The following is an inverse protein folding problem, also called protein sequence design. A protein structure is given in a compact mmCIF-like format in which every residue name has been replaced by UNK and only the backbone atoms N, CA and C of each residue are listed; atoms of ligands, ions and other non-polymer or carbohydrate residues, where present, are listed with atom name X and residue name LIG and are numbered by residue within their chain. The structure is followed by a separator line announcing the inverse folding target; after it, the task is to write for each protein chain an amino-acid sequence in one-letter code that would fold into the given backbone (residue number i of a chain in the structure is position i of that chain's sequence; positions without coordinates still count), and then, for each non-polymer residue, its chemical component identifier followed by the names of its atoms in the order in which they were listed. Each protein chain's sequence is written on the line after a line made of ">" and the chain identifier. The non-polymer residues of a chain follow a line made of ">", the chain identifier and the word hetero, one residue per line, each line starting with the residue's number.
data_IF_710646554192
#
_entry.id   IF_710646554192
#
_cell.length_a   1.000
_cell.length_b   1.000
_cell.length_c   1.000
_cell.angle_alpha   90.00
_cell.angle_beta   90.00
_cell.angle_gamma   90.00
#
_symmetry.space_group_name_H-M   'P 1'
#
loop_
_entity.id
_entity.type
_entity.pdbx_description
1 polymer ?
#
# COMPACT_ATOMS: atom_id res chain seq x y z
N UNK A 1 6.96 9.92 6.59
CA UNK A 1 5.50 9.35 6.45
C UNK A 1 4.63 11.01 6.48
N UNK A 2 3.38 10.78 5.79
CA UNK A 2 2.65 11.87 5.68
C UNK A 2 1.51 11.42 6.80
N UNK A 3 1.46 12.35 7.52
CA UNK A 3 0.28 12.56 8.84
C UNK A 3 -1.07 12.82 8.01
N UNK A 4 -1.98 12.35 8.82
CA UNK A 4 -3.41 12.28 8.78
C UNK A 4 -4.48 12.44 9.73
N UNK A 5 -5.05 13.66 10.61
CA UNK A 5 -5.58 13.21 11.87
C UNK A 5 -6.80 12.89 11.18
N UNK A 6 -7.78 12.45 12.02
CA UNK A 6 -9.16 11.49 11.71
C UNK A 6 -9.74 11.79 13.16
N UNK A 7 -11.35 12.31 12.88
CA UNK A 7 -12.25 12.28 14.35
C UNK A 7 -12.79 10.76 14.52
N UNK A 8 -12.52 10.23 16.12
CA UNK A 8 -13.38 9.20 15.99
C UNK A 8 -14.24 9.38 17.60
N UNK A 9 -15.34 8.80 16.95
CA UNK A 9 -16.30 8.67 18.25
C UNK A 9 -16.21 7.64 18.99
N UNK A 10 -16.01 6.95 19.81
CA UNK A 10 -16.32 5.85 20.72
C UNK A 10 -17.61 5.36 20.10
N UNK A 11 -17.66 4.10 20.04
CA UNK A 11 -18.92 2.81 19.88
C UNK A 11 -19.50 2.46 21.07
N UNK A 12 -20.88 2.60 21.84
CA UNK A 12 -21.23 2.02 22.55
C UNK A 12 -21.84 0.69 22.49
N UNK A 13 -22.22 0.92 21.13
CA UNK A 13 -23.81 -0.04 20.69
C UNK A 13 -22.51 -0.64 19.69
N UNK A 14 -22.84 -2.04 20.02
CA UNK A 14 -22.24 -3.44 18.98
C UNK A 14 -23.36 -4.17 17.66
N UNK A 15 -22.76 -5.12 16.89
CA UNK A 15 -23.34 -5.80 16.05
C UNK A 15 -23.69 -5.28 14.97
N UNK A 16 -24.38 -6.44 14.51
CA UNK A 16 -25.21 -6.35 13.04
C UNK A 16 -25.89 -4.64 12.86
N UNK A 17 -26.92 -5.04 13.53
CA UNK A 17 -28.00 -3.62 13.75
C UNK A 17 -27.53 -2.31 13.78
N UNK A 18 -26.56 -1.97 14.55
CA UNK A 18 -25.75 -0.60 14.77
C UNK A 18 -24.80 -0.56 13.85
N UNK A 19 -23.91 -1.12 13.50
CA UNK A 19 -22.71 -1.05 11.68
C UNK A 19 -23.79 -0.70 10.64
N UNK A 20 -25.01 -1.17 10.77
CA UNK A 20 -26.25 -0.75 9.62
C UNK A 20 -26.64 0.44 9.74
N UNK A 21 -26.47 0.96 11.26
CA UNK A 21 -27.77 2.06 11.43
C UNK A 21 -26.41 3.41 11.30
N UNK A 22 -25.02 2.92 11.47
CA UNK A 22 -23.91 4.02 11.73
C UNK A 22 -23.81 4.07 10.25
N UNK A 23 -23.65 3.06 8.96
CA UNK A 23 -23.08 3.21 8.03
C UNK A 23 -24.38 4.19 7.06
N UNK A 24 -25.24 3.93 7.52
CA UNK A 24 -26.89 4.89 6.81
C UNK A 24 -26.39 6.21 7.11
N UNK A 25 -26.04 6.44 8.09
CA UNK A 25 -25.58 7.95 8.51
C UNK A 25 -24.32 8.53 7.89
N UNK A 26 -23.78 7.57 6.90
CA UNK A 26 -22.61 8.21 6.91
C UNK A 26 -21.21 7.87 7.16
N UNK A 27 -21.43 6.99 8.48
CA UNK A 27 -20.00 6.39 9.24
C UNK A 27 -19.38 5.44 8.81
N UNK A 28 -18.50 5.09 8.90
CA UNK A 28 -18.12 3.83 8.95
C UNK A 28 -17.41 3.37 10.36
N UNK A 29 -17.74 2.37 10.55
CA UNK A 29 -17.26 1.36 11.63
C UNK A 29 -15.76 0.97 11.36
N UNK A 30 -15.28 1.27 12.60
CA UNK A 30 -13.92 0.99 12.77
C UNK A 30 -13.12 0.39 14.22
N UNK A 31 -11.89 -0.13 13.87
CA UNK A 31 -11.73 -1.36 14.82
C UNK A 31 -10.14 -0.76 15.13
N UNK A 32 -9.31 -0.57 16.31
CA UNK A 32 -8.36 -0.08 16.66
C UNK A 32 -7.50 -0.97 17.07
N UNK A 33 -6.76 -1.94 17.01
CA UNK A 33 -5.88 -2.99 17.49
C UNK A 33 -4.25 -2.63 17.63
N UNK A 34 -3.64 -3.70 18.69
CA UNK A 34 -2.32 -3.64 18.90
C UNK A 34 -1.77 -3.86 20.42
N UNK A 35 -0.99 -3.37 20.85
CA UNK A 35 -0.12 -3.07 22.23
C UNK A 35 -1.59 -2.24 22.75
N UNK A 36 -2.04 -2.94 23.80
CA UNK A 36 -3.23 -2.26 24.64
C UNK A 36 -4.89 -2.86 23.98
N UNK A 37 -5.64 -2.34 24.61
CA UNK A 37 -7.01 -2.41 24.51
C UNK A 37 -7.21 -2.47 23.43
N UNK A 38 -8.69 -3.25 22.51
CA UNK A 38 -9.07 -3.13 21.80
C UNK A 38 -10.50 -2.28 21.54
N UNK A 39 -10.01 -1.12 20.74
CA UNK A 39 -11.29 0.36 21.07
C UNK A 39 -11.91 0.22 19.45
N UNK A 40 -12.97 -0.12 19.45
CA UNK A 40 -14.22 0.06 18.30
C UNK A 40 -14.40 1.81 18.51
N UNK A 41 -14.89 2.13 17.49
CA UNK A 41 -15.35 3.60 17.12
C UNK A 41 -15.88 3.44 15.82
N UNK A 42 -16.03 4.90 15.28
CA UNK A 42 -16.61 5.06 13.72
C UNK A 42 -16.03 6.33 13.58
N UNK A 43 -15.65 6.48 12.18
CA UNK A 43 -15.34 7.86 11.48
C UNK A 43 -16.09 8.35 10.51
N UNK A 44 -16.45 9.33 9.53
CA UNK A 44 -16.98 9.63 8.88
C UNK A 44 -15.92 9.51 7.58
N UNK A 45 -17.12 8.76 6.85
CA UNK A 45 -16.80 8.19 5.60
C UNK A 45 -15.62 9.20 5.05
N UNK A 46 -16.30 10.41 4.73
CA UNK A 46 -16.26 11.62 4.02
C UNK A 46 -14.16 11.73 4.32
N UNK A 47 -14.00 12.14 5.60
CA UNK A 47 -12.58 11.98 6.48
C UNK A 47 -11.67 10.87 5.33
N UNK A 48 -12.27 9.38 5.43
CA UNK A 48 -11.79 8.11 5.22
C UNK A 48 -11.18 8.01 3.78
N UNK A 49 -11.95 9.00 2.99
CA UNK A 49 -11.60 9.09 1.56
C UNK A 49 -10.17 9.88 1.11
N UNK A 50 -9.89 10.84 1.65
CA UNK A 50 -8.35 11.13 1.99
C UNK A 50 -7.09 9.83 1.97
N UNK A 51 -7.90 9.14 2.82
CA UNK A 51 -6.83 8.06 3.28
C UNK A 51 -6.83 6.94 2.36
N UNK A 52 -7.97 6.38 1.65
CA UNK A 52 -8.34 5.26 1.03
C UNK A 52 -8.54 5.14 -0.35
N UNK A 53 -8.52 6.60 -0.69
CA UNK A 53 -8.54 6.44 -2.25
C UNK A 53 -6.80 7.42 -2.69
N UNK A 54 -6.14 7.41 -2.06
CA UNK A 54 -4.68 8.28 -2.21
C UNK A 54 -4.02 6.66 -2.45
N UNK A 55 -2.95 6.89 -3.26
CA UNK A 55 -1.81 5.39 -3.04
C UNK A 55 -1.33 5.62 -1.93
N UNK A 56 -0.95 6.52 -1.38
CA UNK A 56 0.16 7.10 -0.67
C UNK A 56 -0.26 6.52 0.94
N UNK A 57 0.99 5.91 1.65
CA UNK A 57 0.81 5.51 3.14
C UNK A 57 0.96 6.65 4.23
N UNK A 58 -0.15 6.15 5.30
CA UNK A 58 0.17 7.78 6.35
C UNK A 58 -0.05 7.19 7.59
N UNK A 59 0.68 7.61 8.32
CA UNK A 59 0.65 7.62 9.75
C UNK A 59 -1.04 8.18 10.38
N UNK A 60 -2.03 7.97 10.66
CA UNK A 60 -2.78 8.20 11.08
C UNK A 60 -2.90 8.63 12.74
N UNK A 61 -3.66 9.72 13.01
CA UNK A 61 -3.83 10.52 14.69
C UNK A 61 -5.24 10.53 14.67
N UNK A 62 -5.43 9.17 15.86
CA UNK A 62 -7.01 9.50 15.90
C UNK A 62 -7.12 9.82 17.23
N UNK A 63 -7.80 11.18 16.61
CA UNK A 63 -8.24 12.21 17.86
C UNK A 63 -9.70 11.23 18.68
N UNK A 64 -9.93 10.81 19.78
CA UNK A 64 -10.93 10.36 20.40
C UNK A 64 -11.25 11.76 22.02
N UNK A 65 -12.00 12.82 21.29
CA UNK A 65 -11.87 13.62 22.11
C UNK A 65 -10.83 14.53 22.66
N UNK A 66 -9.82 14.84 22.12
CA UNK A 66 -8.59 15.26 23.32
C UNK A 66 -7.49 14.12 23.60
N UNK A 67 -7.99 12.66 23.05
CA UNK A 67 -6.96 12.09 23.02
C UNK A 67 -5.98 11.38 22.08
N UNK A 68 -5.18 11.47 21.80
CA UNK A 68 -4.64 11.32 20.44
C UNK A 68 -4.04 9.92 20.02
N UNK A 69 -4.16 8.74 19.07
CA UNK A 69 -3.20 7.55 19.33
C UNK A 69 -3.34 7.55 17.93
N UNK A 70 -1.75 7.27 17.66
CA UNK A 70 -1.14 7.03 16.84
C UNK A 70 -1.38 5.69 15.92
N UNK A 71 -1.83 5.59 14.56
CA UNK A 71 -2.30 4.19 13.87
C UNK A 71 -1.61 4.51 12.43
N UNK A 72 -1.80 2.53 12.14
CA UNK A 72 -1.43 2.21 10.80
C UNK A 72 -2.78 2.13 10.05
N UNK A 73 -3.54 1.81 8.98
CA UNK A 73 -4.37 1.44 8.13
C UNK A 73 -3.68 -0.26 8.04
N UNK A 74 -4.64 -1.04 8.49
CA UNK A 74 -4.26 -2.80 8.23
C UNK A 74 -4.87 -3.18 7.12
N UNK A 75 -6.24 -3.53 7.15
CA UNK A 75 -7.34 -3.77 6.16
C UNK A 75 -8.08 -2.77 5.78
N UNK A 76 -9.22 -2.89 4.87
CA UNK A 76 -10.25 -1.65 4.34
C UNK A 76 -10.96 -2.90 3.42
N UNK A 77 -12.53 -3.26 4.24
CA UNK A 77 -13.36 -3.53 3.78
C UNK A 77 -14.42 -2.89 2.72
N UNK A 78 -14.37 -3.22 1.35
CA UNK A 78 -15.27 -2.34 0.91
C UNK A 78 -16.84 -3.30 0.63
N UNK A 79 -17.83 -2.89 -0.33
CA UNK A 79 -19.03 -3.51 -0.48
C UNK A 79 -18.65 -3.66 -2.08
N UNK A 80 -18.83 -4.87 -2.79
CA UNK A 80 -18.45 -5.04 -4.08
C UNK A 80 -19.27 -4.99 -5.52
N UNK A 81 -20.27 -4.06 -5.02
CA UNK A 81 -20.99 -3.42 -5.77
C UNK A 81 -20.60 -2.15 -6.01
N UNK A 82 -20.94 -1.48 -4.46
CA UNK A 82 -21.43 0.11 -4.53
C UNK A 82 -19.81 0.94 -4.26
N UNK A 83 -19.02 -0.21 -4.12
CA UNK A 83 -17.51 0.59 -3.42
C UNK A 83 -17.01 1.45 -2.24
N UNK A 84 -18.19 1.17 -1.47
CA UNK A 84 -18.65 1.75 -0.11
C UNK A 84 -18.04 1.00 0.72
N UNK A 85 -17.21 1.62 1.92
CA UNK A 85 -16.11 1.20 2.80
C UNK A 85 -17.20 0.83 3.98
N UNK A 86 -16.99 -0.18 4.23
CA UNK A 86 -17.54 -1.25 5.38
C UNK A 86 -17.50 -1.52 6.54
N UNK A 87 -15.66 -1.39 6.45
CA UNK A 87 -15.35 -1.49 7.64
C UNK A 87 -13.51 -0.92 7.36
N UNK A 88 -12.70 -0.56 8.59
CA UNK A 88 -11.60 -0.54 8.16
C UNK A 88 -11.04 -0.48 9.79
N UNK A 89 -9.81 -1.50 9.90
CA UNK A 89 -9.02 -2.23 10.81
C UNK A 89 -7.90 -1.16 10.71
N UNK A 90 -7.45 -0.48 11.83
CA UNK A 90 -6.49 0.52 12.36
C UNK A 90 -5.42 -0.92 13.80
N UNK A 91 -4.20 -0.37 13.13
CA UNK A 91 -3.12 -1.24 13.77
C UNK A 91 -2.37 -0.01 14.53
N UNK A 92 -2.53 0.09 16.25
CA UNK A 92 -1.84 1.01 17.26
C UNK A 92 -0.31 0.82 16.84
N UNK A 93 0.15 1.93 16.59
CA UNK A 93 1.47 2.23 16.45
C UNK A 93 2.28 2.73 18.12
N UNK A 94 3.15 2.34 17.99
CA UNK A 94 3.87 2.37 19.33
C UNK A 94 5.60 2.71 19.33
N UNK A 95 5.86 4.05 19.54
CA UNK A 95 6.98 4.19 19.26
C UNK A 95 8.31 3.30 19.52
N UNK A 96 9.66 2.84 18.54
CA UNK A 96 10.41 2.30 19.06
C UNK A 96 10.04 0.83 18.77
N UNK A 97 8.33 0.73 18.26
CA UNK A 97 8.22 -0.66 17.96
C UNK A 97 8.21 -0.97 16.68
N UNK A 98 9.13 -1.89 15.54
CA UNK A 98 8.76 -2.03 14.06
C UNK A 98 7.04 -2.46 13.70
N UNK A 99 6.83 -2.03 12.79
CA UNK A 99 5.62 -2.35 12.48
C UNK A 99 5.56 -2.41 11.17
N UNK A 100 4.61 -3.40 10.73
CA UNK A 100 4.34 -3.46 9.60
C UNK A 100 3.33 -3.19 8.44
N UNK A 101 3.67 -2.15 7.32
CA UNK A 101 2.58 -1.63 6.75
C UNK A 101 2.80 -1.61 5.23
N UNK A 102 1.89 -1.65 4.45
CA UNK A 102 2.00 -1.79 2.90
C UNK A 102 2.29 -0.62 2.34
N UNK A 103 3.86 -0.25 1.86
CA UNK A 103 3.93 1.22 0.85
C UNK A 103 4.02 0.57 -0.58
N UNK A 104 3.29 2.14 -1.14
CA UNK A 104 3.52 1.88 -2.38
C UNK A 104 4.23 1.73 -3.21
N UNK A 105 4.81 1.01 -4.38
CA UNK A 105 5.96 0.69 -5.07
C UNK A 105 5.63 1.98 -5.99
N UNK A 106 6.75 3.08 -6.71
CA UNK A 106 6.94 4.18 -7.12
C UNK A 106 8.05 3.28 -8.49
N UNK A 107 8.14 3.07 -9.48
CA UNK A 107 8.93 3.13 -10.40
C UNK A 107 9.47 4.23 -11.40
N UNK A 108 11.07 4.41 -11.35
CA UNK A 108 11.54 5.41 -11.60
C UNK A 108 12.85 4.58 -12.79
N UNK A 109 13.31 5.98 -14.03
CA UNK A 109 13.70 5.84 -14.75
C UNK A 109 13.17 5.03 -15.91
N UNK A 110 14.20 4.97 -17.32
CA UNK A 110 13.85 4.28 -18.71
C UNK A 110 14.26 2.96 -18.86
N UNK A 111 13.46 1.65 -18.76
CA UNK A 111 14.04 0.67 -18.78
C UNK A 111 14.35 0.68 -20.41
N UNK A 112 15.73 -0.04 -20.29
CA UNK A 112 16.36 -0.43 -21.70
C UNK A 112 15.67 -1.35 -22.75
N UNK A 113 14.70 -2.07 -21.93
CA UNK A 113 13.79 -2.96 -22.24
C UNK A 113 12.90 -2.64 -23.47
N UNK A 114 12.31 -1.21 -22.68
CA UNK A 114 11.08 -0.23 -23.30
C UNK A 114 11.27 0.44 -24.40
N UNK A 115 12.71 1.05 -24.55
CA UNK A 115 13.20 1.12 -25.95
C UNK A 115 13.38 0.43 -27.33
N UNK A 116 13.62 -0.85 -26.55
CA UNK A 116 13.53 -1.66 -27.83
C UNK A 116 12.55 -2.16 -27.99
N UNK A 117 11.24 -1.60 -27.28
CA UNK A 117 9.96 -2.20 -28.07
C UNK A 117 9.13 -2.84 -26.58
N UNK A 118 9.83 -3.23 -25.87
CA UNK A 118 8.96 -3.54 -24.76
C UNK A 118 8.19 -3.03 -23.90
N UNK A 119 7.10 -3.59 -23.10
CA UNK A 119 6.19 -3.53 -22.45
C UNK A 119 6.49 -3.63 -20.93
N UNK A 120 6.97 -2.36 -20.12
CA UNK A 120 6.56 -2.52 -18.91
C UNK A 120 5.66 -2.62 -17.85
N UNK A 121 5.38 -3.75 -16.96
CA UNK A 121 4.16 -4.00 -16.22
C UNK A 121 4.68 -3.79 -14.82
N UNK A 122 4.04 -3.19 -13.90
CA UNK A 122 3.89 -3.14 -12.33
C UNK A 122 3.25 -4.40 -12.34
N UNK A 123 3.42 -5.52 -11.85
CA UNK A 123 3.22 -6.38 -11.10
C UNK A 123 2.59 -6.49 -9.59
N UNK A 124 3.12 -5.76 -8.82
CA UNK A 124 2.83 -5.46 -7.21
C UNK A 124 2.99 -3.79 -7.02
N UNK A 125 1.89 -3.32 -6.74
CA UNK A 125 1.69 -1.81 -6.84
C UNK A 125 2.08 -1.62 -5.44
N UNK A 126 1.67 -2.35 -4.24
CA UNK A 126 2.32 -2.28 -2.85
C UNK A 126 3.05 -3.38 -2.37
N UNK A 127 4.13 -3.35 -1.22
CA UNK A 127 4.70 -4.23 -0.75
C UNK A 127 4.79 -3.95 0.79
N UNK A 128 4.21 -5.39 1.58
CA UNK A 128 4.48 -5.20 3.08
C UNK A 128 5.73 -4.89 3.17
N UNK A 129 5.94 -3.83 4.18
CA UNK A 129 7.61 -3.93 4.91
C UNK A 129 7.31 -3.73 6.05
N UNK A 130 8.74 -4.31 6.94
CA UNK A 130 8.32 -4.37 8.65
C UNK A 130 9.78 -3.10 9.05
N UNK A 131 9.45 -2.43 9.82
CA UNK A 131 10.48 -1.23 10.13
C UNK A 131 9.85 -0.50 10.99
N UNK A 132 10.89 0.64 11.94
CA UNK A 132 10.93 1.55 12.92
C UNK A 132 10.36 2.60 11.90
N UNK A 133 9.12 3.27 12.67
CA UNK A 133 8.17 4.17 12.17
C UNK A 133 9.19 5.52 11.30
N UNK A 134 10.41 5.84 12.21
CA UNK A 134 11.40 7.02 11.90
C UNK A 134 12.12 6.64 9.98
N UNK A 135 11.86 5.41 10.19
CA UNK A 135 12.73 4.45 8.83
C UNK A 135 11.63 4.48 8.01
N UNK A 136 10.53 4.33 7.95
CA UNK A 136 9.77 4.07 6.84
C UNK A 136 9.57 5.50 5.94
N UNK A 137 9.96 5.20 4.63
CA UNK A 137 9.34 5.81 3.42
C UNK A 137 8.43 6.10 2.88
N UNK A 138 7.78 7.18 2.43
CA UNK A 138 6.37 7.49 2.25
C UNK A 138 6.36 6.38 0.82
N UNK A 139 7.14 6.03 0.12
CA UNK A 139 6.92 5.12 -1.37
C UNK A 139 8.42 4.58 -1.05
N UNK A 140 7.92 3.51 -2.19
CA UNK A 140 9.05 2.54 -2.48
C UNK A 140 9.58 2.54 -3.87
N UNK A 141 11.19 4.09 -3.87
CA UNK A 141 11.14 3.96 -5.20
C UNK A 141 12.58 2.86 -5.75
N UNK A 142 12.10 2.05 -7.17
CA UNK A 142 12.37 1.26 -7.58
C UNK A 142 13.11 1.37 -9.06
N UNK A 143 14.15 1.54 -9.23
CA UNK A 143 15.02 1.98 -10.68
C UNK A 143 15.00 1.07 -11.67
N UNK A 144 14.57 1.19 -12.65
CA UNK A 144 14.15 0.37 -13.71
C UNK A 144 14.67 0.38 -15.14
N UNK A 145 16.12 1.41 -14.79
CA UNK A 145 17.08 1.49 -15.99
C UNK A 145 17.55 0.37 -16.82
N UNK A 146 18.39 -0.20 -16.08
CA UNK A 146 19.16 -1.15 -16.25
C UNK A 146 18.00 -2.64 -17.00
N UNK A 147 17.02 -2.65 -16.84
CA UNK A 147 16.09 -3.69 -17.33
C UNK A 147 15.53 -3.57 -18.37
N UNK A 148 16.07 -5.30 -18.85
CA UNK A 148 16.02 -5.47 -20.34
C UNK A 148 14.76 -5.95 -20.70
N UNK A 149 14.35 -6.48 -22.28
CA UNK A 149 13.32 -7.07 -22.29
C UNK A 149 13.33 -8.55 -21.60
N UNK A 150 12.20 -9.27 -21.27
CA UNK A 150 11.63 -10.49 -20.47
C UNK A 150 12.29 -10.77 -19.32
N UNK A 151 13.32 -9.66 -18.45
CA UNK A 151 13.79 -9.42 -17.33
C UNK A 151 12.53 -8.86 -16.34
N UNK A 152 12.89 -9.60 -14.98
CA UNK A 152 11.62 -9.35 -14.15
C UNK A 152 12.86 -8.62 -12.59
N UNK A 153 12.03 -8.29 -11.51
CA UNK A 153 12.35 -7.41 -10.82
C UNK A 153 11.71 -8.05 -9.85
N UNK A 154 12.65 -8.78 -8.82
CA UNK A 154 11.86 -9.13 -7.58
C UNK A 154 11.81 -9.05 -6.17
N UNK A 155 11.37 -9.04 -5.34
CA UNK A 155 11.09 -8.49 -3.89
C UNK A 155 12.78 -8.83 -3.18
N UNK A 156 13.18 -9.96 -3.75
CA UNK A 156 14.11 -9.93 -2.86
C UNK A 156 15.51 -9.47 -3.67
N UNK A 157 15.67 -8.78 -5.17
CA UNK A 157 16.36 -7.98 -5.23
C UNK A 157 16.16 -7.02 -4.91
N UNK A 158 15.71 -6.39 -4.14
CA UNK A 158 15.32 -4.79 -3.27
C UNK A 158 16.14 -5.15 -2.15
N UNK A 159 16.94 -4.00 -1.95
CA UNK A 159 17.66 -3.55 -0.65
C UNK A 159 17.02 -2.43 -0.42
N UNK A 160 16.71 -1.93 1.46
CA UNK A 160 16.27 -1.01 1.80
C UNK A 160 16.84 -0.70 3.28
N UNK A 161 17.80 0.55 3.70
CA UNK A 161 18.43 0.39 4.31
C UNK A 161 17.08 0.66 5.98
N UNK A 162 17.62 -0.22 6.98
CA UNK A 162 16.53 -0.08 8.01
C UNK A 162 14.84 -0.91 7.80
N UNK A 163 14.70 -1.77 6.73
CA UNK A 163 13.40 -2.37 6.38
C UNK A 163 13.73 -3.76 6.36
N UNK A 164 12.85 -4.38 6.61
CA UNK A 164 12.43 -5.70 6.16
C UNK A 164 11.36 -6.04 4.96
N UNK A 165 11.39 -6.83 4.45
CA UNK A 165 10.34 -6.52 3.57
C UNK A 165 9.34 -8.45 3.79
N UNK A 166 8.17 -8.45 4.54
CA UNK A 166 7.18 -9.72 4.82
C UNK A 166 6.79 -9.91 3.47
N UNK A 167 6.38 -9.44 2.52
CA UNK A 167 5.87 -9.52 1.27
C UNK A 167 7.38 -10.87 0.91
N UNK A 168 6.99 -11.66 0.37
CA UNK A 168 7.87 -12.75 0.03
C UNK A 168 8.86 -12.21 -0.86
N UNK A 169 10.11 -12.75 -1.14
CA UNK A 169 11.30 -12.88 -1.96
C UNK A 169 10.98 -12.75 -3.42
N UNK A 170 10.45 -14.34 -3.70
CA UNK A 170 10.17 -14.50 -5.10
C UNK A 170 8.72 -13.49 -5.72
N UNK A 171 8.60 -12.83 -4.91
CA UNK A 171 6.94 -11.69 -5.74
C UNK A 171 7.58 -10.84 -6.41
N UNK A 172 7.28 -11.46 -8.12
CA UNK A 172 7.87 -10.06 -8.95
C UNK A 172 7.03 -8.66 -8.66
N UNK A 173 7.88 -7.65 -9.32
CA UNK A 173 7.71 -6.13 -8.59
C UNK A 173 7.41 -5.56 -9.97
N UNK A 174 8.44 -5.83 -10.60
CA UNK A 174 7.74 -5.21 -12.06
C UNK A 174 8.98 -6.01 -12.96
N UNK A 175 8.18 -5.87 -14.23
CA UNK A 175 8.85 -6.95 -15.29
C UNK A 175 8.88 -6.29 -17.00
N UNK A 176 9.66 -6.58 -17.72
CA UNK A 176 9.63 -5.85 -18.89
C UNK A 176 9.37 -7.20 -19.94
N UNK A 177 7.94 -6.81 -20.32
CA UNK A 177 7.82 -8.05 -20.83
C UNK A 177 7.66 -8.19 -22.70
N UNK A 178 7.58 -9.14 -23.20
CA UNK A 178 8.07 -9.17 -24.76
C UNK A 178 6.73 -8.87 -25.30
N UNK A 179 6.93 -8.09 -26.26
CA UNK A 179 5.60 -7.31 -27.52
C UNK A 179 6.41 -8.24 -28.81
N UNK A 180 5.34 -7.68 -29.61
CA UNK A 180 5.52 -8.39 -30.80
C UNK A 180 6.74 -7.68 -31.97
N UNK A 181 6.99 -5.96 -31.88
CA UNK A 181 7.68 -5.60 -31.65
C UNK A 181 8.80 -5.58 -31.41
N UNK A 182 9.16 -5.91 -30.26
CA UNK A 182 10.97 -6.68 -29.18
C UNK A 182 10.70 -7.74 -30.16
N UNK A 183 10.34 -8.77 -30.65
CA UNK A 183 10.50 -9.90 -30.91
C UNK A 183 11.30 -9.46 -32.68
N UNK A 184 10.44 -8.63 -33.27
CA UNK A 184 11.42 -8.01 -34.92
C UNK A 184 12.48 -8.01 -34.40
N UNK A 185 12.70 -6.67 -33.32
CA UNK A 185 13.65 -5.96 -33.12
C UNK A 185 14.87 -6.97 -32.63
N UNK A 186 15.03 -8.14 -31.60
CA UNK A 186 15.33 -9.09 -31.71
C UNK A 186 16.25 -10.15 -32.49
N UNK A 187 15.26 -10.14 -33.62
CA UNK A 187 15.54 -11.20 -34.73
C UNK A 187 16.34 -10.54 -35.75
N UNK A 188 16.10 -8.72 -35.78
CA UNK A 188 16.83 -8.18 -36.63
C UNK A 188 18.59 -8.00 -36.21
N UNK A 189 18.30 -8.02 -34.94
CA UNK A 189 20.15 -7.88 -34.37
C UNK A 189 20.81 -8.94 -34.71
N UNK A 190 19.87 -10.33 -34.58
CA UNK A 190 20.63 -12.02 -34.80
C UNK A 190 21.05 -11.74 -35.94
N UNK A 191 20.20 -11.16 -37.17
CA UNK A 191 20.42 -11.34 -38.39
C UNK A 191 21.75 -10.54 -39.00
N UNK A 192 21.73 -9.30 -38.68
CA UNK A 192 22.70 -8.27 -38.53
C UNK A 192 24.51 -8.64 -38.19
N UNK A 193 24.27 -9.90 -37.30
CA UNK A 193 25.84 -10.72 -36.71
C UNK A 193 26.43 -11.52 -37.20
N UNK A 194 25.76 -12.07 -38.52
CA UNK A 194 26.12 -13.25 -39.48
C UNK A 194 26.38 -12.45 -40.68
#
# INVERSE_FOLDING_TARGET
>A
MKHLTLKAELRTEFGKKAAKAARREGKVPCNLYGAGENVTFVVDEKELRALIYTPSSFIIELDFNGKVEKAVVRETQFHPIREQVLHVDFYRVIDGQPVAIALPVRLTGNAEGVKIGGKLALSARKLVVKGLMENLPDELVVDVTPLKVGQTIFVGDLQFEGLQFVTPATTAVCAVRVTRASRGAAAAEQQGKR
#
